data_IF_596096655820
#
_entry.id   IF_596096655820
#
_cell.length_a   1.000
_cell.length_b   1.000
_cell.length_c   1.000
_cell.angle_alpha   90.00
_cell.angle_beta   90.00
_cell.angle_gamma   90.00
#
_symmetry.space_group_name_H-M   'P 1'
#
loop_
_entity.id
_entity.type
_entity.pdbx_description
1 polymer ?
#
# COMPACT_ATOMS: atom_id res chain seq x y z
N UNK A 1 -0.89 25.11 10.81
CA UNK A 1 -0.47 23.45 11.27
C UNK A 1 0.22 23.00 10.84
N UNK A 2 1.57 22.45 11.90
CA UNK A 2 2.55 21.56 11.46
C UNK A 2 2.72 20.81 11.80
N UNK A 3 2.37 19.57 10.40
CA UNK A 3 2.66 18.10 10.71
C UNK A 3 3.73 17.79 11.23
N UNK A 4 3.51 17.01 12.24
CA UNK A 4 4.68 16.22 13.00
C UNK A 4 6.02 15.48 12.41
N UNK A 5 7.05 15.56 12.42
CA UNK A 5 8.05 14.96 11.58
C UNK A 5 8.10 13.50 11.98
N UNK A 6 6.99 12.75 13.38
CA UNK A 6 6.90 11.75 13.18
C UNK A 6 6.22 10.69 11.99
N UNK A 7 7.03 9.27 11.65
CA UNK A 7 6.74 8.41 10.74
C UNK A 7 7.09 7.30 10.93
N UNK A 8 5.80 6.33 11.29
CA UNK A 8 5.01 4.90 11.69
C UNK A 8 6.68 3.91 10.33
N UNK A 9 5.70 4.56 9.07
CA UNK A 9 6.47 3.71 7.86
C UNK A 9 7.02 5.04 7.12
N UNK A 10 8.31 4.76 7.05
CA UNK A 10 9.49 5.59 6.19
C UNK A 10 9.21 5.01 4.89
N UNK A 11 9.53 3.82 4.37
CA UNK A 11 9.36 3.27 2.93
C UNK A 11 8.48 2.63 3.26
N UNK A 12 8.18 2.12 1.44
CA UNK A 12 7.46 0.48 1.24
C UNK A 12 7.91 0.42 -0.10
N UNK A 13 8.11 -0.71 -0.27
CA UNK A 13 9.26 -1.44 -1.36
C UNK A 13 7.82 -2.61 -1.99
N UNK A 14 7.05 -2.34 -3.31
CA UNK A 14 5.93 -3.54 -3.45
C UNK A 14 6.80 -4.24 -4.63
N UNK A 15 7.04 -5.39 -5.04
CA UNK A 15 7.69 -5.96 -5.88
C UNK A 15 6.25 -7.03 -6.38
N UNK A 16 5.82 -6.96 -7.65
CA UNK A 16 4.86 -8.35 -8.13
C UNK A 16 3.57 -8.27 -7.01
N UNK A 17 2.99 -7.04 -7.16
CA UNK A 17 2.08 -6.91 -6.20
C UNK A 17 0.85 -5.95 -6.28
N UNK A 18 0.00 -6.87 -6.97
CA UNK A 18 -1.46 -6.20 -7.65
C UNK A 18 -0.42 -5.06 -9.12
N UNK A 19 -1.00 -4.03 -9.31
CA UNK A 19 -0.32 -3.49 -10.27
C UNK A 19 0.93 -2.38 -9.73
N UNK A 20 2.08 -3.57 -9.03
CA UNK A 20 3.29 -2.83 -8.74
C UNK A 20 4.15 -4.07 -9.64
N UNK A 21 4.78 -3.73 -10.57
CA UNK A 21 5.49 -4.96 -11.23
C UNK A 21 6.92 -4.98 -10.63
N UNK A 22 8.20 -6.17 -10.90
CA UNK A 22 9.23 -6.53 -10.49
C UNK A 22 10.17 -5.30 -10.18
N UNK A 23 10.08 -4.48 -11.15
CA UNK A 23 11.35 -3.12 -10.53
C UNK A 23 10.10 -1.68 -10.81
N UNK A 24 9.16 -2.19 -9.64
CA UNK A 24 8.51 -1.07 -9.16
C UNK A 24 9.21 0.02 -7.82
N UNK A 25 9.32 1.51 -8.05
CA UNK A 25 10.96 2.00 -7.04
C UNK A 25 10.03 2.08 -5.71
N UNK A 26 10.63 2.28 -4.84
CA UNK A 26 10.76 2.50 -3.39
C UNK A 26 9.86 3.65 -3.21
N UNK A 27 9.16 3.51 -2.46
CA UNK A 27 8.07 5.09 -2.01
C UNK A 27 8.47 5.27 -0.90
N UNK A 28 8.88 6.72 -0.39
CA UNK A 28 9.14 7.41 0.65
C UNK A 28 7.70 7.59 1.20
N UNK A 29 7.02 7.47 2.37
CA UNK A 29 6.28 7.87 3.18
C UNK A 29 6.54 9.32 3.90
N UNK A 30 6.22 10.43 4.03
CA UNK A 30 6.25 11.05 4.96
C UNK A 30 4.78 11.28 6.43
N UNK A 31 4.62 12.22 7.28
CA UNK A 31 3.98 12.44 7.75
C UNK A 31 2.30 12.26 7.46
N UNK A 32 2.36 13.04 6.36
CA UNK A 32 0.33 12.94 5.52
C UNK A 32 1.51 12.73 3.86
N UNK A 33 0.77 11.67 3.20
CA UNK A 33 0.42 11.31 2.33
C UNK A 33 -0.77 11.37 1.61
N UNK A 34 -0.74 12.01 0.17
CA UNK A 34 -1.75 12.70 -0.63
C UNK A 34 -1.41 11.57 -1.90
N UNK A 35 -2.22 10.55 -2.28
CA UNK A 35 -2.06 9.76 -3.36
C UNK A 35 -3.12 10.29 -4.43
N UNK A 36 -2.44 10.76 -5.36
CA UNK A 36 -2.90 11.56 -6.47
C UNK A 36 -3.02 11.01 -8.03
N UNK A 37 -3.53 10.89 -8.53
CA UNK A 37 -3.41 10.15 -10.05
C UNK A 37 -5.03 10.06 -10.77
N UNK A 38 -4.85 9.64 -11.90
CA UNK A 38 -5.35 8.76 -12.96
C UNK A 38 -6.24 7.31 -12.47
N UNK A 39 -7.54 7.15 -12.62
CA UNK A 39 -8.48 6.11 -12.78
C UNK A 39 -7.22 4.76 -13.03
N UNK A 40 -7.30 3.69 -12.24
CA UNK A 40 -6.24 2.57 -13.00
C UNK A 40 -4.94 3.10 -12.20
N UNK A 41 -4.31 4.19 -11.54
CA UNK A 41 -2.72 4.15 -11.47
C UNK A 41 -2.57 3.84 -10.08
N UNK A 42 -2.82 2.69 -10.10
CA UNK A 42 -2.65 2.00 -8.84
C UNK A 42 -2.91 2.97 -7.22
N UNK A 43 -3.46 3.32 -6.97
CA UNK A 43 -3.42 4.17 -5.67
C UNK A 43 -4.16 3.76 -4.95
N UNK A 44 -5.47 2.65 -4.92
CA UNK A 44 -6.10 1.49 -3.79
C UNK A 44 -5.02 0.32 -4.07
N UNK A 45 -4.24 -0.04 -4.76
CA UNK A 45 -3.69 -1.20 -4.39
C UNK A 45 -2.38 -0.72 -3.53
N UNK A 46 -1.65 0.75 -3.16
CA UNK A 46 -1.11 1.24 -2.20
C UNK A 46 -1.72 1.02 -1.04
N UNK A 47 -2.93 1.35 -1.19
CA UNK A 47 -3.89 1.16 -0.02
C UNK A 47 -3.84 -0.19 0.56
N UNK A 48 -4.83 -0.83 -0.89
CA UNK A 48 -4.11 -2.52 -0.27
C UNK A 48 -2.97 -2.91 0.03
N UNK A 49 -2.02 -2.74 -0.21
CA UNK A 49 -0.51 -3.15 0.35
C UNK A 49 -0.53 -2.73 2.21
N UNK A 50 -0.41 -1.81 2.52
CA UNK A 50 -0.91 -1.78 4.17
C UNK A 50 -2.07 -2.24 4.56
N UNK A 51 -3.04 -2.59 4.11
CA UNK A 51 -4.03 -3.35 4.82
C UNK A 51 -3.45 -4.98 4.67
N UNK A 52 -2.90 -5.03 3.94
CA UNK A 52 -2.21 -6.64 3.52
C UNK A 52 -1.01 -6.57 5.00
N UNK A 53 -0.32 -6.05 4.96
CA UNK A 53 0.76 -5.63 6.12
C UNK A 53 0.31 -5.93 7.68
N UNK A 54 -0.79 -4.81 7.77
CA UNK A 54 -1.53 -4.94 9.05
C UNK A 54 -2.58 -6.15 9.19
N UNK A 55 -2.83 -7.22 8.01
CA UNK A 55 -3.28 -8.48 8.40
C UNK A 55 -2.42 -9.26 8.69
N UNK A 56 -1.21 -9.26 8.44
CA UNK A 56 -0.45 -10.28 8.70
C UNK A 56 -0.23 -10.72 10.12
N UNK A 57 -0.36 -10.40 10.86
CA UNK A 57 -0.27 -10.74 12.33
C UNK A 57 -1.35 -11.43 13.17
N UNK A 58 -2.47 -11.46 12.15
CA UNK A 58 -3.61 -12.52 12.70
C UNK A 58 -4.29 -13.55 11.12
N UNK A 59 -4.56 -13.00 10.51
CA UNK A 59 -4.34 -14.11 9.27
C UNK A 59 -4.20 -12.81 7.76
N UNK A 60 -3.72 -13.74 7.11
CA UNK A 60 -2.93 -13.15 5.97
C UNK A 60 -3.67 -13.23 4.87
N UNK A 61 -4.71 -14.11 4.74
CA UNK A 61 -6.32 -14.32 3.89
C UNK A 61 -6.54 -13.45 3.84
N UNK A 62 -7.16 -12.46 5.11
CA UNK A 62 -8.57 -11.87 4.78
C UNK A 62 -8.55 -10.61 3.95
N UNK A 63 -7.22 -9.93 3.64
CA UNK A 63 -7.64 -9.29 2.61
C UNK A 63 -7.83 -9.54 1.08
N UNK A 64 -7.30 -10.54 0.84
CA UNK A 64 -7.79 -11.43 -0.37
C UNK A 64 -9.22 -11.62 -0.33
N UNK A 65 -10.16 -12.26 1.00
CA UNK A 65 -11.21 -12.73 0.70
C UNK A 65 -12.29 -11.28 0.07
N UNK A 66 -11.79 -10.14 0.57
CA UNK A 66 -12.69 -9.05 0.21
C UNK A 66 -12.54 -8.28 -1.33
N UNK A 67 -10.89 -8.63 -1.24
CA UNK A 67 -10.64 -8.10 -2.99
C UNK A 67 -11.11 -8.63 -4.08
N UNK A 68 -11.56 -9.41 -4.13
CA UNK A 68 -12.28 -10.34 -5.46
C UNK A 68 -11.14 -11.27 -5.69
N UNK A 69 -10.21 -12.24 -5.02
CA UNK A 69 -9.17 -12.97 -5.38
C UNK A 69 -9.67 -13.79 -6.97
N UNK A 70 -9.14 -13.93 -8.08
CA UNK A 70 -10.23 -15.05 -8.69
C UNK A 70 -10.59 -15.92 -8.34
N UNK A 71 -11.95 -16.74 -8.90
CA UNK A 71 -12.50 -17.47 -8.71
C UNK A 71 -12.03 -18.73 -9.41
#
# INVERSE_FOLDING_TARGET
MKLGNSRFIKNIKLNNFLSFGPSSPEIELKSLNVLVGPNGSGKSNLLEAVAFLKSTPKDLMLPFRDGGGIR
#
